data_IF_951527909845
#
_entry.id   IF_951527909845
#
_cell.length_a   1.000
_cell.length_b   1.000
_cell.length_c   1.000
_cell.angle_alpha   90.00
_cell.angle_beta   90.00
_cell.angle_gamma   90.00
#
_symmetry.space_group_name_H-M   'P 1'
#
loop_
_entity.id
_entity.type
_entity.pdbx_description
1 polymer ?
#
# COMPACT_ATOMS: atom_id res chain seq x y z
N UNK A 1 31.81 -8.58 -27.96
CA UNK A 1 30.08 -8.83 -28.18
C UNK A 1 29.64 -9.35 -26.99
N UNK A 2 30.60 -10.30 -26.77
CA UNK A 2 29.52 -11.25 -25.22
C UNK A 2 29.21 -10.36 -24.31
N UNK A 3 30.43 -9.51 -23.79
CA UNK A 3 30.47 -8.77 -22.72
C UNK A 3 28.85 -8.13 -22.53
N UNK A 4 28.39 -7.43 -23.79
CA UNK A 4 27.18 -6.40 -24.03
C UNK A 4 26.00 -7.78 -23.70
N UNK A 5 26.06 -8.76 -24.14
CA UNK A 5 24.97 -9.42 -24.18
C UNK A 5 24.50 -10.25 -22.85
N UNK A 6 26.25 -10.49 -21.89
CA UNK A 6 25.23 -10.54 -20.59
C UNK A 6 25.57 -9.23 -19.62
N UNK A 7 25.85 -8.32 -20.17
CA UNK A 7 24.61 -7.08 -19.14
C UNK A 7 23.53 -6.96 -19.41
N UNK A 8 23.24 -6.88 -20.76
CA UNK A 8 21.44 -6.90 -21.07
C UNK A 8 20.57 -7.94 -20.43
N UNK A 9 21.06 -9.46 -20.36
CA UNK A 9 20.57 -10.51 -19.91
C UNK A 9 19.94 -10.25 -18.17
N UNK A 10 21.71 -10.00 -17.24
CA UNK A 10 21.22 -9.24 -15.96
C UNK A 10 20.50 -8.47 -16.28
N UNK A 11 20.30 -6.89 -16.52
CA UNK A 11 19.38 -6.25 -16.61
C UNK A 11 17.73 -6.79 -16.49
N UNK A 12 17.23 -7.74 -17.23
CA UNK A 12 16.40 -8.12 -17.85
C UNK A 12 15.84 -9.06 -16.15
N UNK A 13 16.26 -9.97 -16.18
CA UNK A 13 16.55 -10.26 -14.43
C UNK A 13 16.55 -9.75 -13.03
N UNK A 14 17.31 -8.58 -13.50
CA UNK A 14 16.79 -7.75 -12.36
C UNK A 14 15.76 -7.25 -12.23
N UNK A 15 15.63 -6.40 -13.41
CA UNK A 15 13.81 -5.61 -13.52
C UNK A 15 12.59 -6.92 -13.23
N UNK A 16 12.68 -8.05 -13.76
CA UNK A 16 11.84 -9.10 -13.38
C UNK A 16 11.57 -9.22 -11.45
N UNK A 17 13.49 -9.27 -11.40
CA UNK A 17 12.99 -9.22 -9.57
C UNK A 17 12.48 -8.17 -8.68
N UNK A 18 12.99 -6.96 -9.30
CA UNK A 18 12.32 -5.71 -9.03
C UNK A 18 10.88 -5.64 -8.81
N UNK A 19 10.16 -6.00 -10.27
CA UNK A 19 8.70 -6.36 -10.44
C UNK A 19 7.68 -7.47 -9.24
N UNK A 20 8.75 -8.24 -9.26
CA UNK A 20 7.86 -9.50 -8.23
C UNK A 20 8.53 -9.03 -6.73
N UNK A 21 9.29 -7.90 -6.29
CA UNK A 21 9.72 -7.65 -4.89
C UNK A 21 7.95 -6.36 -4.88
N UNK A 22 7.85 -5.72 -5.49
CA UNK A 22 6.82 -4.74 -6.10
C UNK A 22 5.42 -5.05 -6.08
N UNK A 23 5.69 -6.28 -6.53
CA UNK A 23 4.05 -7.19 -6.46
C UNK A 23 3.89 -7.61 -5.19
N UNK A 24 4.68 -8.24 -4.88
CA UNK A 24 4.61 -9.01 -3.20
C UNK A 24 4.06 -7.33 -2.33
N UNK A 25 5.08 -6.26 -2.49
CA UNK A 25 4.71 -5.28 -1.69
C UNK A 25 3.03 -4.69 -2.02
N UNK A 26 2.70 -4.72 -3.12
CA UNK A 26 1.89 -4.32 -3.76
C UNK A 26 0.00 -5.49 -3.19
N UNK A 27 0.69 -6.33 -3.18
CA UNK A 27 -0.39 -7.17 -2.65
C UNK A 27 -0.63 -7.26 -0.90
N UNK A 28 0.65 -7.06 -0.44
CA UNK A 28 0.55 -6.74 1.29
C UNK A 28 0.01 -5.46 1.35
N UNK A 29 0.05 -4.45 1.05
CA UNK A 29 -0.81 -3.01 0.62
C UNK A 29 -2.37 -3.26 0.49
N UNK A 30 -2.52 -3.86 -0.33
CA UNK A 30 -3.96 -3.85 -0.91
C UNK A 30 -4.74 -4.82 0.15
N UNK A 31 -4.40 -5.79 0.77
CA UNK A 31 -4.63 -6.67 2.12
C UNK A 31 -4.87 -5.84 3.27
N UNK A 32 -3.90 -5.10 3.72
CA UNK A 32 -3.86 -4.52 5.08
C UNK A 32 -4.89 -3.05 4.75
N UNK A 33 -4.80 -2.56 3.42
CA UNK A 33 -6.04 -1.13 3.06
C UNK A 33 -7.41 -1.77 3.38
N UNK A 34 -7.78 -3.38 3.10
CA UNK A 34 -8.50 -4.00 2.62
C UNK A 34 -8.99 -4.26 4.21
N UNK A 35 -8.30 -4.80 5.02
CA UNK A 35 -8.70 -5.05 6.35
C UNK A 35 -8.81 -3.81 6.85
N UNK A 36 -8.08 -2.94 7.13
CA UNK A 36 -8.68 -1.30 7.65
C UNK A 36 -9.73 -0.47 7.22
N UNK A 37 -9.99 -0.53 5.86
CA UNK A 37 -11.05 -0.16 5.59
C UNK A 37 -12.73 -1.17 5.99
N UNK A 38 -12.58 -2.28 6.18
CA UNK A 38 -13.55 -3.25 7.24
C UNK A 38 -13.98 -2.92 8.20
N UNK A 39 -12.47 -3.11 8.86
CA UNK A 39 -12.41 -2.60 10.26
C UNK A 39 -11.50 -1.51 10.82
N UNK A 40 -11.97 -0.35 10.67
CA UNK A 40 -10.98 0.72 10.38
C UNK A 40 -10.24 0.71 12.30
N UNK A 41 -9.07 0.89 12.41
CA UNK A 41 -9.14 0.77 14.12
C UNK A 41 -8.31 1.96 14.20
N UNK A 42 -8.53 3.33 15.75
CA UNK A 42 -8.18 4.26 16.21
C UNK A 42 -7.91 4.03 16.85
N UNK A 43 -6.89 5.04 17.55
CA UNK A 43 -5.87 4.68 19.13
C UNK A 43 -7.13 5.89 19.48
N UNK A 44 -7.44 6.50 19.02
CA UNK A 44 -8.99 7.34 19.73
C UNK A 44 -9.56 7.10 20.33
N UNK A 45 -9.70 6.73 21.71
CA UNK A 45 -11.00 6.20 22.68
C UNK A 45 -11.71 7.91 23.62
N UNK A 46 -12.71 6.77 23.62
CA UNK A 46 -13.36 8.33 24.92
C UNK A 46 -12.47 8.18 25.78
N UNK A 47 -12.06 7.27 26.20
CA UNK A 47 -11.33 7.42 27.85
C UNK A 47 -10.10 7.64 27.55
N UNK A 48 -9.74 8.33 26.32
CA UNK A 48 -8.46 8.97 25.94
C UNK A 48 -7.92 10.56 25.94
N UNK A 49 -9.32 10.94 25.43
CA UNK A 49 -9.89 12.34 24.98
C UNK A 49 -10.54 12.81 25.62
N UNK A 50 -11.57 11.97 26.80
CA UNK A 50 -12.31 12.66 27.61
C UNK A 50 -11.54 13.69 28.71
N UNK A 51 -10.49 13.29 29.49
CA UNK A 51 -9.85 14.05 30.16
C UNK A 51 -9.59 15.21 29.89
N UNK A 52 -9.20 15.86 28.61
CA UNK A 52 -8.53 16.46 27.87
C UNK A 52 -9.31 17.49 27.16
N UNK A 53 -10.58 16.88 26.54
CA UNK A 53 -11.96 18.32 26.29
C UNK A 53 -12.81 18.55 27.17
N UNK A 54 -12.83 17.47 28.40
CA UNK A 54 -13.32 18.53 29.82
C UNK A 54 -12.42 19.40 30.67
N UNK A 55 -11.09 19.32 30.31
CA UNK A 55 -10.26 20.48 30.73
C UNK A 55 -10.37 21.65 29.61
N UNK A 56 -10.08 21.41 28.16
CA UNK A 56 -10.55 22.51 27.45
C UNK A 56 -11.72 23.15 27.44
N UNK A 57 -12.77 22.68 27.64
CA UNK A 57 -13.95 23.03 27.47
C UNK A 57 -14.87 23.00 28.65
N UNK A 58 -14.45 23.07 29.45
CA UNK A 58 -14.99 23.07 31.04
C UNK A 58 -16.09 23.95 31.32
N UNK A 59 -16.60 24.53 29.95
CA UNK A 59 -17.49 25.89 30.31
C UNK A 59 -18.77 25.45 29.66
N UNK A 60 -18.72 24.30 29.07
CA UNK A 60 -19.71 23.76 28.18
C UNK A 60 -20.21 22.61 29.05
N UNK A 61 -21.14 22.57 28.88
CA UNK A 61 -22.41 21.01 29.65
C UNK A 61 -21.11 20.09 28.94
N UNK A 62 -21.66 19.05 30.40
CA UNK A 62 -21.12 17.35 29.29
C UNK A 62 -21.67 16.76 28.64
N UNK A 63 -22.98 17.09 28.12
CA UNK A 63 -23.64 17.04 26.95
C UNK A 63 -22.79 17.46 25.52
N UNK A 64 -23.09 18.78 25.83
CA UNK A 64 -21.64 18.76 24.43
C UNK A 64 -20.43 18.38 24.48
N UNK A 65 -19.80 18.67 25.60
CA UNK A 65 -18.05 17.85 25.40
C UNK A 65 -18.27 16.44 25.14
N UNK A 66 -19.89 15.64 25.19
CA UNK A 66 -19.45 13.80 25.40
C UNK A 66 -19.89 14.46 23.72
N UNK A 67 -20.51 15.08 23.16
CA UNK A 67 -20.78 15.51 21.91
C UNK A 67 -19.60 15.29 20.75
N UNK A 68 -19.05 16.24 21.31
CA UNK A 68 -17.31 16.92 20.44
C UNK A 68 -16.43 15.88 20.44
N UNK A 69 -16.63 14.95 21.24
CA UNK A 69 -15.90 13.69 21.54
C UNK A 69 -16.25 12.63 20.82
N UNK A 70 -17.66 12.57 20.20
CA UNK A 70 -18.24 11.44 19.59
C UNK A 70 -18.13 12.00 18.37
N UNK A 71 -18.22 13.18 17.53
CA UNK A 71 -17.92 13.97 16.30
C UNK A 71 -16.32 13.33 16.44
N UNK A 72 -15.13 14.08 17.02
CA UNK A 72 -14.03 13.70 16.55
C UNK A 72 -13.68 12.15 16.54
N UNK A 73 -13.81 11.27 17.16
CA UNK A 73 -13.80 9.57 17.19
C UNK A 73 -14.70 9.24 15.58
N UNK A 74 -15.83 9.74 15.96
CA UNK A 74 -16.50 9.06 14.21
C UNK A 74 -15.51 9.80 13.04
N UNK A 75 -15.13 11.27 13.06
CA UNK A 75 -14.07 11.72 12.06
C UNK A 75 -12.77 11.28 11.90
N UNK A 76 -12.21 10.40 13.22
CA UNK A 76 -11.08 10.13 13.01
C UNK A 76 -11.05 8.69 12.34
N UNK A 77 -12.25 7.81 12.59
CA UNK A 77 -12.85 6.70 12.10
C UNK A 77 -13.11 6.36 10.41
N UNK A 78 -13.15 8.00 10.14
CA UNK A 78 -13.92 8.11 8.77
C UNK A 78 -12.54 8.33 7.84
N UNK A 79 -11.54 8.83 8.53
CA UNK A 79 -10.00 9.08 8.05
C UNK A 79 -9.11 7.94 7.82
N UNK A 80 -9.62 7.14 8.89
CA UNK A 80 -8.72 5.80 8.28
C UNK A 80 -9.28 4.75 7.59
N UNK A 81 -11.04 5.02 7.36
CA UNK A 81 -11.54 4.30 5.88
C UNK A 81 -11.25 5.20 4.59
N UNK A 82 -11.56 6.26 4.61
CA UNK A 82 -10.64 6.96 3.48
C UNK A 82 -8.94 6.90 3.49
N UNK A 83 -8.15 6.74 3.64
CA UNK A 83 -6.93 6.17 3.59
C UNK A 83 -6.70 5.18 3.60
N UNK A 84 -7.41 3.95 4.07
CA UNK A 84 -7.85 2.73 3.69
C UNK A 84 -7.99 2.29 2.22
N UNK A 85 -8.93 2.94 1.81
CA UNK A 85 -9.60 3.38 0.17
C UNK A 85 -8.12 3.72 -0.87
N UNK A 86 -7.46 5.24 -0.25
CA UNK A 86 -6.36 5.35 -0.85
C UNK A 86 -5.37 4.37 -1.11
N UNK A 87 -5.06 3.34 0.06
CA UNK A 87 -4.41 2.47 0.06
C UNK A 87 -4.57 0.86 -1.06
N UNK A 88 -5.71 1.06 -0.85
CA UNK A 88 -6.63 -0.22 -2.22
C UNK A 88 -6.23 0.76 -3.34
N UNK A 89 -6.53 1.72 -3.83
CA UNK A 89 -6.21 2.43 -5.05
C UNK A 89 -4.60 2.54 -5.61
N UNK A 90 -4.07 2.77 -4.34
CA UNK A 90 -2.12 2.80 -4.54
C UNK A 90 -1.97 1.66 -4.84
N UNK A 91 -2.04 0.20 -4.00
CA UNK A 91 -2.00 -0.57 -3.97
C UNK A 91 -2.19 -1.62 -5.67
N UNK A 92 -3.56 -1.48 -6.00
CA UNK A 92 -4.07 -1.42 -7.23
C UNK A 92 -3.44 -1.59 -8.30
N UNK A 93 -2.92 -0.36 -8.55
CA UNK A 93 -2.31 0.91 -9.69
C UNK A 93 -0.71 0.18 -9.56
N UNK A 94 -0.12 -0.44 -8.75
CA UNK A 94 1.29 -0.85 -8.31
C UNK A 94 0.95 -2.50 -9.20
N UNK A 95 0.11 -3.03 -8.89
CA UNK A 95 -0.55 -4.33 -9.60
C UNK A 95 -0.75 -3.71 -10.99
N UNK A 96 -0.92 -2.81 -11.73
CA UNK A 96 -1.68 -3.04 -12.85
C UNK A 96 -0.59 -2.42 -13.48
N UNK A 97 0.64 -1.73 -13.51
CA UNK A 97 2.09 -1.27 -13.74
C UNK A 97 3.00 -2.24 -13.62
N UNK A 98 3.30 -2.62 -12.60
CA UNK A 98 4.01 -3.92 -12.36
C UNK A 98 3.74 -5.20 -13.45
N UNK A 99 2.70 -5.84 -13.56
CA UNK A 99 2.44 -7.32 -13.88
C UNK A 99 2.56 -6.68 -15.62
N UNK A 100 1.99 -5.80 -16.51
CA UNK A 100 2.71 -5.70 -17.47
C UNK A 100 4.19 -5.46 -17.86
N UNK A 101 4.94 -5.07 -17.21
CA UNK A 101 6.19 -4.25 -16.89
C UNK A 101 7.14 -5.85 -16.55
N UNK A 102 6.37 -7.12 -15.67
CA UNK A 102 7.30 -7.93 -15.33
C UNK A 102 6.88 -8.82 -16.90
N UNK A 103 5.69 -9.27 -17.39
CA UNK A 103 5.14 -9.67 -18.41
C UNK A 103 6.52 -9.26 -19.78
N UNK A 104 6.65 -8.05 -20.03
CA UNK A 104 7.55 -7.84 -21.03
C UNK A 104 9.29 -7.95 -20.54
N UNK A 105 9.18 -7.90 -19.38
CA UNK A 105 10.89 -8.32 -19.04
C UNK A 105 10.77 -9.53 -19.06
N UNK A 106 9.81 -10.65 -18.71
CA UNK A 106 10.35 -11.72 -19.01
C UNK A 106 10.22 -12.81 -19.88
N UNK A 107 9.23 -12.30 -20.71
CA UNK A 107 9.22 -12.45 -22.11
C UNK A 107 10.59 -12.45 -22.91
N UNK A 108 11.18 -11.23 -22.70
CA UNK A 108 12.36 -10.61 -23.38
C UNK A 108 13.66 -11.47 -22.66
N UNK A 109 13.52 -11.95 -21.49
CA UNK A 109 14.59 -12.29 -20.42
C UNK A 109 15.05 -14.14 -20.95
N UNK A 110 13.71 -14.81 -21.36
CA UNK A 110 13.63 -16.09 -21.91
C UNK A 110 13.80 -16.05 -23.55
N UNK A 111 13.42 -15.30 -24.19
CA UNK A 111 13.97 -15.37 -25.74
C UNK A 111 15.51 -14.80 -25.62
N UNK A 112 16.20 -14.30 -24.91
CA UNK A 112 18.03 -14.12 -25.27
C UNK A 112 18.14 -15.87 -24.48
N UNK A 113 17.49 -16.36 -23.35
CA UNK A 113 18.20 -16.88 -23.11
C UNK A 113 18.33 -18.53 -24.20
N UNK A 114 16.89 -18.25 -25.10
CA UNK A 114 16.87 -19.45 -25.87
C UNK A 114 17.82 -19.36 -27.49
N UNK A 115 17.89 -18.12 -27.01
CA UNK A 115 18.82 -17.29 -28.76
C UNK A 115 20.56 -17.96 -28.44
N UNK A 116 20.89 -18.22 -26.80
CA UNK A 116 21.94 -18.37 -26.26
C UNK A 116 22.25 -19.93 -26.51
N UNK A 117 20.70 -20.62 -25.79
CA UNK A 117 20.92 -22.52 -26.14
C UNK A 117 21.67 -22.44 -27.28
N UNK A 118 20.78 -21.96 -28.59
CA UNK A 118 20.86 -22.33 -29.83
C UNK A 118 22.47 -22.03 -30.21
N UNK A 119 22.61 -21.04 -29.66
CA UNK A 119 24.45 -20.63 -30.25
C UNK A 119 25.78 -21.25 -29.68
N UNK A 120 25.42 -22.12 -28.96
CA UNK A 120 26.36 -23.28 -28.09
C UNK A 120 26.35 -24.23 -28.96
#
# INVERSE_FOLDING_TARGET
MARRVYVREIYFYVMCLIAIILFIISLVTIYDSAINYVKPMTYMTRASIAPMYREQYGELSQAEIDKLIEEEIAASLNNERIMAIKGLFRGALLLIIGLPLFIVHWKKAQDMWRLNLESD
#
